data_IF_111369373503
#
_entry.id   IF_111369373503
#
_cell.length_a   1.000
_cell.length_b   1.000
_cell.length_c   1.000
_cell.angle_alpha   90.00
_cell.angle_beta   90.00
_cell.angle_gamma   90.00
#
_symmetry.space_group_name_H-M   'P 1'
#
loop_
_entity.id
_entity.type
_entity.pdbx_description
1 polymer ?
#
# COMPACT_ATOMS: atom_id res chain seq x y z
N UNK A 1 -12.47 5.75 2.29
CA UNK A 1 -11.74 7.33 2.28
C UNK A 1 -11.92 8.34 1.37
N UNK A 2 -11.07 7.64 0.36
CA UNK A 2 -11.39 8.94 -1.53
C UNK A 2 -13.04 8.86 -1.25
N UNK A 3 -13.79 7.61 -1.93
CA UNK A 3 -15.27 8.11 -2.11
C UNK A 3 -15.85 8.75 -0.67
N UNK A 4 -16.02 8.41 0.39
CA UNK A 4 -16.27 9.12 1.39
C UNK A 4 -15.98 11.03 1.16
N UNK A 5 -14.75 11.22 1.12
CA UNK A 5 -13.99 12.56 1.09
C UNK A 5 -14.14 13.46 0.33
N UNK A 6 -14.12 12.68 -1.11
CA UNK A 6 -14.25 13.40 -2.81
C UNK A 6 -15.74 13.62 -3.18
N UNK A 7 -16.71 12.39 -2.63
CA UNK A 7 -17.53 12.34 -3.71
C UNK A 7 -18.76 12.33 -2.76
N UNK A 8 -19.12 12.32 -1.52
CA UNK A 8 -20.05 12.70 -0.51
C UNK A 8 -20.10 14.11 0.18
N UNK A 9 -21.42 14.54 0.18
CA UNK A 9 -21.12 16.10 0.96
C UNK A 9 -20.39 16.02 2.13
N UNK A 10 -19.91 17.08 2.51
CA UNK A 10 -18.99 17.45 3.79
C UNK A 10 -19.92 16.70 5.07
N UNK A 11 -21.41 17.06 5.11
CA UNK A 11 -22.17 17.21 6.17
C UNK A 11 -22.57 16.04 6.22
N UNK A 12 -22.77 15.14 5.09
CA UNK A 12 -23.20 13.32 5.00
C UNK A 12 -21.95 12.43 5.46
N UNK A 13 -20.28 13.28 5.65
CA UNK A 13 -19.51 12.28 5.93
C UNK A 13 -19.28 11.84 6.89
N UNK A 14 -19.35 10.59 7.45
CA UNK A 14 -19.51 9.73 8.67
C UNK A 14 -18.07 9.70 9.45
N UNK A 15 -17.37 10.36 9.39
CA UNK A 15 -15.80 10.38 10.43
C UNK A 15 -15.64 9.49 11.52
N UNK A 16 -16.65 9.09 12.35
CA UNK A 16 -16.30 7.44 12.87
C UNK A 16 -16.34 6.26 12.15
N UNK A 17 -16.48 6.53 10.86
CA UNK A 17 -16.15 5.35 9.87
C UNK A 17 -15.29 5.79 9.35
N UNK A 18 -14.43 6.77 8.88
CA UNK A 18 -13.06 6.92 8.48
C UNK A 18 -12.50 6.67 9.58
N UNK A 19 -12.41 7.23 10.86
CA UNK A 19 -11.44 6.59 11.48
C UNK A 19 -11.19 5.08 12.07
N UNK A 20 -12.53 4.51 11.86
CA UNK A 20 -12.60 2.96 11.85
C UNK A 20 -11.68 2.41 10.33
N UNK A 21 -11.95 2.90 9.61
CA UNK A 21 -10.80 2.36 8.26
C UNK A 21 -9.38 2.98 8.19
N UNK A 22 -9.18 3.83 8.67
CA UNK A 22 -7.62 4.24 8.61
C UNK A 22 -6.94 3.34 9.89
N UNK A 23 -7.56 3.12 10.94
CA UNK A 23 -6.62 2.16 11.82
C UNK A 23 -6.79 1.23 11.26
N UNK A 24 -8.36 0.27 10.79
CA UNK A 24 -8.30 -0.89 9.89
C UNK A 24 -6.74 -0.92 9.18
N UNK A 25 -6.51 -0.30 8.17
CA UNK A 25 -5.51 0.24 6.91
C UNK A 25 -4.05 0.30 7.78
N UNK A 26 -4.13 1.54 9.03
CA UNK A 26 -2.68 1.43 9.77
C UNK A 26 -2.07 -0.08 10.24
N UNK A 27 -3.16 -1.19 10.60
CA UNK A 27 -3.19 -2.42 11.69
C UNK A 27 -2.49 -3.15 10.21
N UNK A 28 -3.26 -2.99 8.91
CA UNK A 28 -2.99 -3.90 8.01
C UNK A 28 -1.93 -3.90 7.52
N UNK A 29 -1.16 -2.85 7.25
CA UNK A 29 0.50 -2.78 6.95
C UNK A 29 1.10 -2.63 7.96
N UNK A 30 0.92 -2.90 9.16
CA UNK A 30 2.16 -3.19 10.37
C UNK A 30 1.84 -4.95 10.43
N UNK A 31 1.23 -5.39 9.63
CA UNK A 31 0.74 -6.85 9.92
C UNK A 31 1.93 -7.36 8.55
N UNK A 32 1.38 -6.40 7.53
CA UNK A 32 2.29 -6.87 6.03
C UNK A 32 3.77 -6.56 6.55
N UNK A 33 4.01 -5.60 6.74
CA UNK A 33 5.23 -4.74 6.78
C UNK A 33 6.30 -6.12 7.93
N UNK A 34 6.27 -6.44 8.55
CA UNK A 34 6.07 -7.60 9.66
C UNK A 34 6.34 -8.73 9.06
N UNK A 35 4.96 -9.30 7.95
CA UNK A 35 5.72 -10.44 6.62
C UNK A 35 6.63 -10.64 6.31
N UNK A 36 6.94 -9.09 5.76
CA UNK A 36 8.00 -9.08 4.74
C UNK A 36 9.40 -8.36 5.30
N UNK A 37 9.53 -8.53 6.73
CA UNK A 37 10.93 -8.65 7.54
C UNK A 37 11.56 -10.22 7.39
N UNK A 38 10.93 -11.00 6.93
CA UNK A 38 11.59 -12.37 6.42
C UNK A 38 12.58 -12.22 4.96
N UNK A 39 11.97 -11.24 4.18
CA UNK A 39 12.30 -11.11 2.95
C UNK A 39 13.40 -10.37 2.82
N UNK A 40 14.76 -11.12 2.69
CA UNK A 40 16.04 -9.65 2.46
C UNK A 40 16.52 -9.59 1.61
N UNK A 41 16.45 -10.64 0.90
CA UNK A 41 16.85 -10.66 -1.18
C UNK A 41 15.79 -11.42 -2.09
N UNK A 42 15.24 -10.95 -3.42
CA UNK A 42 14.45 -11.10 -4.24
C UNK A 42 13.07 -11.25 -3.32
N UNK A 43 12.14 -12.48 -3.57
CA UNK A 43 10.82 -12.58 -3.36
C UNK A 43 10.16 -13.26 -2.55
N UNK A 44 9.05 -13.06 -2.22
CA UNK A 44 8.77 -13.79 -1.06
C UNK A 44 8.94 -15.38 -1.22
N UNK A 45 8.36 -15.96 -2.10
CA UNK A 45 8.72 -17.23 -2.69
C UNK A 45 9.69 -17.66 -3.78
N UNK A 46 10.86 -16.48 -3.82
CA UNK A 46 11.85 -17.21 -5.08
C UNK A 46 12.90 -15.68 -5.70
N UNK A 47 12.95 -16.74 -7.26
CA UNK A 47 13.33 -15.49 -7.97
C UNK A 47 12.57 -14.39 -8.27
N UNK A 48 11.66 -14.39 -8.60
CA UNK A 48 10.24 -13.46 -9.26
C UNK A 48 8.91 -13.10 -8.42
N UNK A 49 8.65 -12.34 -8.38
CA UNK A 49 7.63 -11.82 -7.59
C UNK A 49 6.45 -12.63 -7.79
N UNK A 50 5.43 -13.22 -6.83
CA UNK A 50 4.27 -13.94 -7.01
C UNK A 50 3.26 -13.20 -6.72
N UNK A 51 2.11 -13.96 -6.88
CA UNK A 51 0.94 -12.83 -6.67
C UNK A 51 1.17 -12.54 -4.66
N UNK A 52 1.39 -12.54 -3.89
CA UNK A 52 1.27 -12.07 -2.99
C UNK A 52 2.26 -10.85 -2.63
N UNK A 53 3.93 -11.08 -3.58
CA UNK A 53 4.25 -9.54 -3.16
C UNK A 53 3.96 -8.68 -4.75
N UNK A 54 3.04 -9.04 -5.69
CA UNK A 54 2.63 -8.03 -6.58
C UNK A 54 1.23 -7.57 -6.03
N UNK A 55 0.04 -8.03 -5.27
CA UNK A 55 -0.60 -7.68 -4.93
C UNK A 55 -0.40 -6.53 -3.52
N UNK A 56 0.74 -7.10 -2.83
CA UNK A 56 1.29 -6.26 -1.54
C UNK A 56 2.07 -4.63 -1.93
N UNK A 57 2.58 -4.88 -3.11
CA UNK A 57 3.47 -3.83 -3.89
C UNK A 57 2.73 -2.75 -4.93
N UNK A 58 1.29 -3.48 -5.49
CA UNK A 58 0.47 -2.57 -5.92
C UNK A 58 -0.41 -1.87 -4.73
N UNK A 59 -0.98 -2.79 -3.86
CA UNK A 59 -1.79 -2.05 -2.62
C UNK A 59 -0.97 -0.51 -1.92
N UNK A 60 0.24 -0.86 -1.80
CA UNK A 60 1.16 0.19 -1.11
C UNK A 60 1.70 1.21 -2.07
N UNK A 61 1.57 0.92 -3.24
CA UNK A 61 1.80 2.18 -4.30
C UNK A 61 0.36 2.69 -4.57
N UNK A 62 -0.40 2.02 -4.57
CA UNK A 62 -1.61 2.75 -5.00
C UNK A 62 -2.43 3.87 -3.65
N UNK A 63 -2.04 3.25 -2.54
CA UNK A 63 -2.60 4.00 -1.50
C UNK A 63 -1.80 5.11 -0.87
N UNK A 64 -0.24 4.98 -1.29
CA UNK A 64 0.57 6.46 -1.11
C UNK A 64 0.44 7.21 -2.27
N UNK A 65 -0.04 7.17 -3.31
CA UNK A 65 -0.82 8.06 -4.21
C UNK A 65 -1.55 8.50 -4.32
N UNK A 66 -3.13 7.97 -3.24
CA UNK A 66 -4.65 8.07 -3.18
C UNK A 66 -4.50 8.91 -1.73
N UNK A 67 -3.44 8.41 -1.15
CA UNK A 67 -4.14 8.66 0.60
C UNK A 67 -2.19 9.07 0.96
N UNK A 68 -1.92 10.28 0.13
CA UNK A 68 -0.22 10.73 0.64
C UNK A 68 0.05 10.85 2.07
N UNK A 69 -1.08 11.43 2.66
CA UNK A 69 -1.16 12.29 3.99
C UNK A 69 -1.44 11.36 5.12
N UNK A 70 -2.19 9.92 4.43
CA UNK A 70 -2.47 9.04 5.90
C UNK A 70 -1.21 8.33 6.36
N UNK A 71 -0.18 8.25 6.10
CA UNK A 71 0.84 7.22 6.18
C UNK A 71 2.36 8.08 6.24
N UNK A 72 2.85 7.88 7.50
CA UNK A 72 4.04 8.39 7.92
C UNK A 72 5.46 7.86 6.88
N UNK A 73 6.00 9.09 6.28
CA UNK A 73 7.41 8.74 5.69
C UNK A 73 7.87 7.85 6.16
N UNK A 74 8.49 6.87 5.11
CA UNK A 74 9.59 6.15 6.66
C UNK A 74 9.07 5.00 7.62
N UNK A 75 8.01 5.19 7.74
CA UNK A 75 7.20 3.96 8.72
C UNK A 75 7.13 2.43 8.42
N UNK A 76 7.08 2.21 7.31
CA UNK A 76 7.03 1.09 6.45
C UNK A 76 7.79 0.48 5.27
N UNK A 77 9.18 0.71 5.82
CA UNK A 77 10.46 0.82 5.02
C UNK A 77 10.74 -0.85 4.07
N UNK A 78 10.16 -1.36 4.28
CA UNK A 78 10.24 -3.31 3.79
C UNK A 78 8.74 -3.10 2.85
N UNK A 79 7.80 -2.11 2.70
CA UNK A 79 6.57 -1.91 2.00
C UNK A 79 7.25 -1.22 0.89
N UNK A 80 8.28 0.28 1.06
CA UNK A 80 8.52 1.22 0.14
C UNK A 80 9.53 0.42 -0.54
N UNK A 81 10.83 -0.69 0.01
CA UNK A 81 11.55 -1.15 -0.78
C UNK A 81 10.54 -2.19 -1.93
N UNK A 82 9.87 -3.06 -1.84
CA UNK A 82 9.14 -4.50 -1.99
C UNK A 82 8.35 -3.39 -3.52
N UNK A 83 7.28 -2.04 -2.73
CA UNK A 83 7.29 -1.38 -3.73
C UNK A 83 8.08 -0.88 -4.97
N UNK A 84 9.21 -0.33 -4.52
CA UNK A 84 10.20 -0.08 -5.56
C UNK A 84 11.09 -0.99 -6.90
N UNK A 85 11.36 -1.93 -5.72
CA UNK A 85 11.82 -3.42 -6.52
C UNK A 85 10.87 -4.03 -7.63
N UNK A 86 9.43 -3.98 -7.58
CA UNK A 86 8.16 -4.53 -8.19
C UNK A 86 8.21 -3.08 -9.34
N UNK A 87 7.93 -1.69 -9.21
CA UNK A 87 7.82 -0.32 -10.09
C UNK A 87 8.89 -0.95 -11.14
N UNK A 88 10.56 -1.45 -10.94
CA UNK A 88 11.46 -1.31 -11.82
C UNK A 88 11.17 -2.48 -12.89
N UNK A 89 10.43 -3.17 -12.79
CA UNK A 89 9.53 -4.43 -13.40
C UNK A 89 9.39 -4.13 -14.60
N UNK A 90 9.95 -4.51 -15.94
CA UNK A 90 9.30 -4.46 -17.04
C UNK A 90 7.34 -4.06 -17.04
N UNK A 91 7.00 -5.27 -16.58
CA UNK A 91 5.73 -5.31 -16.24
C UNK A 91 5.38 -4.28 -15.68
N UNK A 92 5.51 -4.04 -14.44
CA UNK A 92 4.70 -2.78 -14.01
C UNK A 92 4.78 -1.53 -14.80
N UNK A 93 6.81 -0.92 -14.94
CA UNK A 93 6.95 0.20 -15.77
C UNK A 93 5.66 0.24 -17.11
N UNK A 94 5.34 -0.72 -17.80
CA UNK A 94 4.39 -1.44 -19.09
C UNK A 94 2.64 -1.09 -18.49
N UNK A 95 2.79 -0.65 -17.25
CA UNK A 95 1.54 -0.72 -16.06
C UNK A 95 1.19 0.34 -15.48
N UNK A 96 1.71 1.78 -15.58
CA UNK A 96 2.22 2.72 -14.26
C UNK A 96 0.66 2.82 -13.98
N UNK A 97 0.50 3.37 -12.62
CA UNK A 97 -0.38 4.23 -11.71
C UNK A 97 -0.80 5.42 -12.62
N UNK A 98 -1.39 5.97 -12.81
CA UNK A 98 -1.68 7.12 -13.68
C UNK A 98 -1.59 8.40 -12.49
#
# INVERSE_FOLDING_TARGET
MVYEQNLRPAEEQHQPWLDRVERQLLAAYDLLEAEFAGVTDGWSFGERPMQADITAAVTWRFTRHVLPDTITTGRYPRLDDLSRRAEALSEFVACPIP
#
